data_IF_787275546171
#
_entry.id   IF_787275546171
#
_cell.length_a   1.000
_cell.length_b   1.000
_cell.length_c   1.000
_cell.angle_alpha   90.00
_cell.angle_beta   90.00
_cell.angle_gamma   90.00
#
_symmetry.space_group_name_H-M   'P 1'
#
loop_
_entity.id
_entity.type
_entity.pdbx_description
1 polymer ?
#
# COMPACT_ATOMS: atom_id res chain seq x y z
N UNK A 1 -7.16 -8.15 -9.73
CA UNK A 1 -6.03 -7.13 -9.37
C UNK A 1 -4.31 -7.91 -9.48
N UNK A 2 -4.04 -7.39 -10.81
CA UNK A 2 -3.10 -7.89 -10.77
C UNK A 2 -1.75 -7.61 -9.84
N UNK A 3 -2.00 -6.42 -9.32
CA UNK A 3 -1.17 -5.55 -8.53
C UNK A 3 -0.47 -5.96 -7.26
N UNK A 4 -1.44 -7.12 -6.92
CA UNK A 4 -1.36 -7.45 -5.60
C UNK A 4 -1.01 -9.20 -5.97
N UNK A 5 -0.92 -9.78 -6.79
CA UNK A 5 -0.42 -11.02 -7.23
C UNK A 5 0.21 -11.57 -6.34
N UNK A 6 1.66 -10.87 -6.36
CA UNK A 6 2.78 -11.15 -5.01
C UNK A 6 2.68 -11.51 -3.81
N UNK A 7 1.98 -10.52 -3.38
CA UNK A 7 1.44 -10.11 -1.75
C UNK A 7 -0.05 -11.28 -1.85
N UNK A 8 -0.44 -11.89 -2.36
CA UNK A 8 -1.46 -12.64 -2.54
C UNK A 8 -0.72 -13.92 -2.69
N UNK A 9 0.41 -13.99 -3.30
CA UNK A 9 0.44 -15.28 -3.53
C UNK A 9 1.59 -15.77 -1.89
N UNK A 10 2.27 -14.81 -1.72
CA UNK A 10 3.01 -15.02 -0.55
C UNK A 10 2.21 -15.37 0.67
N UNK A 11 0.77 -14.73 1.04
CA UNK A 11 -0.22 -15.01 2.02
C UNK A 11 -0.97 -16.38 1.96
N UNK A 12 -0.72 -16.68 0.42
CA UNK A 12 -1.73 -18.22 0.21
C UNK A 12 -0.47 -19.18 0.60
N UNK A 13 0.77 -18.97 0.72
CA UNK A 13 1.66 -20.05 1.24
C UNK A 13 2.20 -19.84 2.14
N UNK A 14 1.71 -18.60 3.32
CA UNK A 14 1.95 -18.58 4.57
C UNK A 14 3.20 -18.05 4.73
N UNK A 15 4.20 -17.27 4.08
CA UNK A 15 5.00 -16.61 3.97
C UNK A 15 5.14 -15.32 4.71
N UNK A 16 5.72 -14.61 5.66
CA UNK A 16 5.50 -13.47 5.69
C UNK A 16 4.94 -12.45 4.75
N UNK A 17 3.84 -11.69 5.04
CA UNK A 17 3.22 -10.55 3.60
C UNK A 17 3.05 -9.48 4.97
N UNK A 18 3.37 -8.60 4.68
CA UNK A 18 2.38 -6.89 5.19
C UNK A 18 1.16 -7.07 5.22
N UNK A 19 -0.52 -6.91 6.29
CA UNK A 19 -1.10 -6.68 5.98
C UNK A 19 -1.48 -5.60 5.33
N UNK A 20 -1.72 -6.02 3.85
CA UNK A 20 -2.02 -4.40 3.36
C UNK A 20 -3.31 -4.26 3.36
N UNK A 21 -4.34 -2.81 2.71
CA UNK A 21 -5.79 -2.81 2.43
C UNK A 21 -5.44 -1.84 0.94
N UNK A 22 -6.50 -1.59 0.36
CA UNK A 22 -6.51 -1.26 -1.21
C UNK A 22 -7.52 -0.13 -0.36
N UNK A 23 -7.08 1.00 -0.50
CA UNK A 23 -8.21 2.28 -0.17
C UNK A 23 -8.56 3.03 -1.14
N UNK A 24 -9.40 4.14 -1.56
CA UNK A 24 -9.68 4.46 -2.44
C UNK A 24 -9.81 6.43 -2.22
N UNK A 25 -10.24 6.63 -0.86
CA UNK A 25 -10.41 7.45 -0.32
C UNK A 25 -9.77 7.49 1.30
N UNK A 26 -9.27 8.80 1.93
CA UNK A 26 -9.06 8.74 3.43
C UNK A 26 -9.94 8.62 4.18
N UNK A 27 -11.30 8.18 3.85
CA UNK A 27 -12.12 7.58 4.93
C UNK A 27 -12.46 5.77 4.55
N UNK A 28 -11.95 5.65 3.98
CA UNK A 28 -11.51 3.85 3.99
C UNK A 28 -10.53 3.49 4.83
N UNK A 29 -9.53 4.71 5.67
CA UNK A 29 -8.15 4.16 6.26
C UNK A 29 -8.76 3.63 7.71
N UNK A 30 -9.87 3.93 8.31
CA UNK A 30 -10.53 3.34 9.78
C UNK A 30 -9.85 2.34 9.95
N UNK A 31 -9.77 1.14 9.49
CA UNK A 31 -8.75 -0.09 9.89
C UNK A 31 -7.15 0.28 10.53
N UNK A 32 -6.62 1.83 10.11
CA UNK A 32 -5.62 1.71 10.83
C UNK A 32 -5.53 1.99 12.52
N UNK A 33 -6.73 2.00 12.84
CA UNK A 33 -7.29 1.90 14.32
C UNK A 33 -6.98 0.50 14.75
N UNK A 34 -7.09 -0.76 13.68
CA UNK A 34 -6.99 -1.91 14.63
C UNK A 34 -5.26 -2.45 14.77
N UNK A 35 -4.37 -1.69 14.13
CA UNK A 35 -3.18 -2.29 13.23
C UNK A 35 -2.19 -1.28 13.93
N UNK A 36 -0.90 -2.42 14.44
CA UNK A 36 -0.11 -1.75 14.81
C UNK A 36 1.29 -1.84 14.16
N UNK A 37 1.99 -0.32 13.94
CA UNK A 37 2.92 -0.33 12.71
C UNK A 37 3.51 0.89 13.02
N UNK A 38 4.75 0.24 14.15
CA UNK A 38 5.81 1.52 15.14
C UNK A 38 6.61 1.70 13.97
N UNK A 39 6.76 1.43 12.62
CA UNK A 39 7.44 2.90 12.12
C UNK A 39 6.73 3.47 10.53
N UNK A 40 5.46 2.85 11.13
CA UNK A 40 4.61 4.22 10.07
C UNK A 40 3.99 3.10 9.09
N UNK A 41 3.91 3.43 7.99
CA UNK A 41 2.92 3.26 6.97
C UNK A 41 3.50 3.58 5.76
N UNK A 42 3.69 2.37 4.49
CA UNK A 42 3.65 2.43 3.27
C UNK A 42 2.61 3.08 2.26
N UNK A 43 2.43 3.92 1.73
CA UNK A 43 1.37 4.23 1.13
C UNK A 43 1.75 4.56 -0.74
N UNK A 44 1.53 3.36 -1.26
CA UNK A 44 1.64 3.21 -2.63
C UNK A 44 -0.06 3.59 -3.67
N UNK A 45 0.75 4.74 -5.07
CA UNK A 45 -1.05 5.11 -5.69
C UNK A 45 -0.37 4.11 -6.86
N UNK A 46 -1.73 3.90 -7.09
CA UNK A 46 -1.74 2.82 -8.37
C UNK A 46 -2.95 3.20 -9.25
N UNK A 47 -3.29 3.16 -10.44
CA UNK A 47 -3.84 3.65 -11.15
C UNK A 47 -5.35 2.48 -11.54
N UNK A 48 -6.37 1.98 -11.71
CA UNK A 48 -7.56 1.31 -11.37
C UNK A 48 -7.36 0.55 -12.92
N UNK A 49 -7.41 1.17 -13.81
CA UNK A 49 -6.91 0.56 -15.10
C UNK A 49 -5.68 0.48 -15.30
N UNK A 50 -5.09 -0.81 -16.32
CA UNK A 50 -4.03 -1.38 -16.31
C UNK A 50 -2.89 -0.12 -17.20
N UNK A 51 -2.77 1.23 -16.79
CA UNK A 51 -1.86 2.02 -17.57
C UNK A 51 -0.59 2.46 -16.63
N UNK A 52 0.31 3.06 -17.40
CA UNK A 52 1.28 3.50 -16.56
C UNK A 52 1.79 3.94 -14.83
N UNK A 53 2.27 3.18 -14.27
CA UNK A 53 2.52 3.47 -12.83
C UNK A 53 3.77 3.70 -12.79
N UNK A 54 4.49 4.22 -13.97
CA UNK A 54 6.19 4.74 -13.75
C UNK A 54 5.31 6.32 -13.32
N UNK A 55 6.32 6.65 -11.99
CA UNK A 55 6.10 8.24 -11.82
C UNK A 55 4.80 8.10 -10.76
N UNK A 56 4.14 7.42 -10.34
CA UNK A 56 3.22 7.38 -9.62
C UNK A 56 3.61 7.44 -7.92
N UNK A 57 2.38 8.41 -7.38
CA UNK A 57 3.47 8.80 -5.92
C UNK A 57 3.41 7.68 -5.05
N UNK A 58 4.62 7.88 -4.10
CA UNK A 58 4.26 6.98 -3.58
C UNK A 58 5.12 7.20 -1.70
N UNK A 59 4.76 6.89 -0.34
CA UNK A 59 5.63 7.54 0.79
C UNK A 59 5.55 6.10 1.46
N UNK A 60 6.51 6.41 2.06
CA UNK A 60 7.16 5.64 3.46
C UNK A 60 7.37 6.32 4.50
N UNK A 61 7.33 5.35 5.83
CA UNK A 61 6.96 6.00 7.39
C UNK A 61 6.21 6.84 7.22
N UNK A 62 5.16 7.21 6.60
CA UNK A 62 3.51 7.69 6.85
C UNK A 62 3.38 7.36 8.64
N UNK A 63 3.24 8.62 9.48
CA UNK A 63 2.78 8.59 10.61
C UNK A 63 1.04 7.95 10.19
N UNK A 64 0.19 7.41 11.13
CA UNK A 64 -0.78 7.01 11.51
C UNK A 64 -1.86 8.46 11.30
N UNK A 65 -1.43 9.34 12.18
CA UNK A 65 -2.40 10.95 11.89
C UNK A 65 -2.07 11.28 10.94
N UNK A 66 -0.77 10.87 9.71
CA UNK A 66 -0.38 12.05 8.43
C UNK A 66 -1.45 10.52 7.18
N UNK A 67 -1.48 9.49 7.10
CA UNK A 67 -1.81 8.93 6.20
C UNK A 67 -3.17 9.38 5.27
N UNK A 68 -4.13 9.65 6.34
CA UNK A 68 -5.29 10.57 5.55
C UNK A 68 -4.94 11.79 4.45
N UNK A 69 -3.97 12.91 5.19
CA UNK A 69 -3.61 13.78 4.21
C UNK A 69 -2.33 13.41 3.30
N UNK A 70 -1.77 12.27 3.46
CA UNK A 70 -1.42 11.70 2.02
C UNK A 70 -1.83 11.00 1.04
N UNK A 71 -2.88 10.34 1.18
CA UNK A 71 -4.36 9.63 0.77
C UNK A 71 -4.63 10.84 0.05
N UNK A 72 -4.98 11.92 0.90
CA UNK A 72 -5.82 13.00 -0.06
C UNK A 72 -4.82 14.14 -1.30
N UNK A 73 -3.75 14.22 -0.56
CA UNK A 73 -2.70 14.71 -1.54
C UNK A 73 -2.50 13.60 -2.90
N UNK A 74 -2.30 12.79 -2.85
CA UNK A 74 -2.27 11.42 -4.01
C UNK A 74 -3.48 11.35 -4.88
N UNK A 75 -4.75 11.52 -4.10
CA UNK A 75 -5.68 12.05 -4.89
C UNK A 75 -6.38 12.93 -5.65
N UNK A 76 -5.72 13.61 -4.93
CA UNK A 76 -5.55 15.10 -5.94
C UNK A 76 -4.86 15.20 -7.08
N UNK A 77 -3.51 14.50 -7.06
CA UNK A 77 -3.03 14.80 -8.13
C UNK A 77 -3.24 13.48 -9.07
N UNK A 78 -4.25 12.26 -8.91
CA UNK A 78 -4.46 11.37 -9.99
C UNK A 78 -5.44 11.60 -9.89
N UNK A 79 -6.30 12.95 -9.98
CA UNK A 79 -7.76 13.04 -10.01
C UNK A 79 -8.97 12.50 -9.97
N UNK A 80 -8.52 11.24 -8.52
CA UNK A 80 -9.63 10.64 -8.25
C UNK A 80 -9.59 9.41 -8.81
N UNK A 81 -8.82 9.10 -9.88
CA UNK A 81 -8.61 7.93 -10.94
C UNK A 81 -7.74 6.53 -9.76
N UNK A 82 -7.30 6.77 -8.42
CA UNK A 82 -5.94 6.15 -8.45
C UNK A 82 -6.56 5.35 -7.19
N UNK A 83 -6.19 3.83 -6.84
CA UNK A 83 -6.20 3.33 -5.60
C UNK A 83 -4.77 3.25 -4.85
N UNK A 84 -4.83 3.30 -3.35
CA UNK A 84 -3.66 3.20 -2.77
C UNK A 84 -3.74 1.62 -2.04
N UNK A 85 -2.55 1.14 -2.24
CA UNK A 85 -2.28 -0.03 -1.34
C UNK A 85 -1.53 0.85 -0.31
N UNK A 86 -2.32 0.46 0.68
CA UNK A 86 -1.65 1.27 2.34
C UNK A 86 -1.50 -0.28 2.89
N UNK A 87 -0.04 -0.43 3.50
CA UNK A 87 0.56 -1.67 4.25
C UNK A 87 1.52 -1.06 5.29
N UNK A 88 1.54 -1.95 6.40
CA UNK A 88 2.54 -1.58 6.91
C UNK A 88 4.10 -1.31 7.12
N UNK A 89 5.17 0.13 7.58
CA UNK A 89 6.07 -0.31 7.00
C UNK A 89 7.22 -1.58 7.79
N UNK A 90 7.69 -2.27 7.22
CA UNK A 90 8.55 -3.43 7.90
C UNK A 90 9.89 -3.02 7.98
N UNK A 91 10.34 -3.18 9.50
CA UNK A 91 11.74 -3.62 9.14
C UNK A 91 12.80 -4.80 8.95
N UNK A 92 12.45 -5.40 7.37
CA UNK A 92 13.08 -6.63 7.10
C UNK A 92 14.40 -6.89 7.13
N UNK A 93 14.82 -7.93 8.15
CA UNK A 93 15.99 -7.68 8.27
C UNK A 93 16.76 -8.86 7.05
N UNK A 94 15.96 -9.49 6.28
CA UNK A 94 16.50 -9.97 5.57
C UNK A 94 15.30 -9.42 4.23
N UNK A 95 15.85 -9.52 3.03
CA UNK A 95 14.93 -9.10 1.86
C UNK A 95 15.04 -10.42 0.19
N UNK A 96 14.48 -10.48 -0.76
CA UNK A 96 14.75 -11.42 -1.25
C UNK A 96 13.49 -11.06 -2.45
N UNK A 97 13.74 -11.86 -3.62
CA UNK A 97 12.73 -11.37 -5.19
C UNK A 97 11.88 -13.24 -5.25
N UNK A 98 10.75 -13.36 -4.34
CA UNK A 98 10.42 -14.63 -4.95
C UNK A 98 9.93 -14.61 -6.41
N UNK A 99 10.64 -15.50 -7.33
CA UNK A 99 10.08 -15.54 -9.01
C UNK A 99 9.32 -17.02 -9.06
N UNK A 100 7.89 -16.23 -9.45
CA UNK A 100 6.74 -17.71 -9.73
C UNK A 100 7.00 -18.10 -11.29
N UNK A 101 6.55 -19.38 -11.54
CA UNK A 101 6.84 -19.82 -12.49
C UNK A 101 5.40 -20.07 -12.82
#
# INVERSE_FOLDING_TARGET
MRKLDGLIELRRRGLPCPDWRVVRNASEIDFLGEQNAPLGWIIRSCLEEGGNELGLPWKAYVQKHEVAGVVEEFSERLRGKGIFIVQPCWNSVVSGNLLLR
#
